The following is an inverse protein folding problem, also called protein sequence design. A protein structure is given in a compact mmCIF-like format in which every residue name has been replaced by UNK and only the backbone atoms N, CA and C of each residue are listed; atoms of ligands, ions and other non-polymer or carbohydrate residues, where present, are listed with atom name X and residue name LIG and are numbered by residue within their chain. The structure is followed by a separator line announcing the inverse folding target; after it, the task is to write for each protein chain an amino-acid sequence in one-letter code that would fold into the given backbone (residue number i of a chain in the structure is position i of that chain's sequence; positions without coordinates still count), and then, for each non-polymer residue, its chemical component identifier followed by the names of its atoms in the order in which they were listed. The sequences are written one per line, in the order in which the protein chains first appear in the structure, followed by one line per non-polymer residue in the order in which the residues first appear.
data_IF_307080906022
#
_entry.id   IF_307080906022
#
_cell.length_a   1.000
_cell.length_b   1.000
_cell.length_c   1.000
_cell.angle_alpha   90.00
_cell.angle_beta   90.00
_cell.angle_gamma   90.00
#
_symmetry.space_group_name_H-M   'P 1'
#
loop_
_entity.id
_entity.type
_entity.pdbx_description
1 polymer ?
#
# COMPACT_ATOMS: atom_id res chain seq x y z
N UNK A 1 -2.47 -25.88 10.85
CA UNK A 1 -2.82 -24.28 11.01
C UNK A 1 -2.44 -23.27 9.89
N UNK A 2 -3.13 -22.64 9.48
CA UNK A 2 -2.26 -21.32 8.33
C UNK A 2 -1.67 -20.72 9.60
N UNK A 3 -0.73 -19.89 8.84
CA UNK A 3 0.58 -19.19 9.11
C UNK A 3 -0.18 -17.88 8.67
N UNK A 4 -0.68 -16.57 9.64
CA UNK A 4 -1.27 -15.50 9.81
C UNK A 4 -0.50 -14.12 10.89
N UNK A 5 -0.48 -13.28 10.64
CA UNK A 5 -0.23 -12.05 11.13
C UNK A 5 -1.76 -11.01 11.12
N UNK A 6 -1.76 -10.71 12.07
CA UNK A 6 -3.29 -9.94 12.35
C UNK A 6 -2.90 -7.97 13.09
N UNK A 7 -3.04 -7.12 12.58
CA UNK A 7 -2.78 -5.97 12.52
C UNK A 7 -3.80 -4.61 13.05
N UNK A 8 -3.58 -4.49 14.08
CA UNK A 8 -4.78 -3.39 14.80
C UNK A 8 -4.16 -2.37 15.16
N UNK A 9 -5.04 -0.96 14.71
CA UNK A 9 -4.78 0.25 15.38
C UNK A 9 -5.34 1.31 14.23
N UNK A 10 -4.20 2.16 14.63
CA UNK A 10 -5.23 3.62 14.14
C UNK A 10 -4.78 3.73 12.48
N UNK A 11 -5.74 3.98 11.44
CA UNK A 11 -5.44 4.38 10.20
C UNK A 11 -5.49 6.52 9.93
N UNK A 12 -4.76 6.17 9.22
CA UNK A 12 -4.48 7.78 8.70
C UNK A 12 -4.64 7.36 6.92
N UNK A 13 -5.63 8.06 6.52
CA UNK A 13 -5.94 8.20 5.55
C UNK A 13 -5.28 9.56 4.25
N UNK A 14 -4.56 9.22 3.08
CA UNK A 14 -3.93 10.42 2.21
C UNK A 14 -4.07 10.22 1.22
N UNK A 15 -4.39 11.06 0.37
CA UNK A 15 -4.02 10.88 -1.28
C UNK A 15 -2.82 10.13 -1.54
N UNK A 16 -2.24 9.77 -2.61
CA UNK A 16 -1.32 8.86 -2.86
C UNK A 16 -0.63 10.18 -4.06
N UNK A 17 -0.50 10.82 -3.60
CA UNK A 17 -0.02 12.34 -4.64
C UNK A 17 0.75 11.65 -5.71
N UNK A 18 0.50 12.12 -6.75
CA UNK A 18 1.13 11.93 -8.25
C UNK A 18 1.50 10.28 -8.78
N UNK A 19 0.62 9.62 -7.49
CA UNK A 19 0.89 8.13 -7.06
C UNK A 19 2.20 7.27 -7.22
N UNK A 20 2.68 8.02 -6.31
CA UNK A 20 4.17 7.84 -5.85
C UNK A 20 4.21 6.92 -5.16
N UNK A 21 3.36 6.58 -4.14
CA UNK A 21 3.75 4.86 -3.16
C UNK A 21 3.03 3.99 -4.27
N UNK A 22 2.16 3.79 -5.59
CA UNK A 22 1.54 3.50 -5.83
C UNK A 22 2.64 2.71 -7.07
N UNK A 23 3.35 3.55 -8.05
CA UNK A 23 4.64 3.47 -8.77
C UNK A 23 5.83 2.70 -7.45
N UNK A 24 6.04 3.31 -6.70
CA UNK A 24 7.31 2.62 -5.76
C UNK A 24 7.01 1.19 -5.56
N UNK A 25 5.69 1.13 -5.21
CA UNK A 25 5.45 -0.28 -5.09
C UNK A 25 5.34 -1.40 -6.22
N UNK A 26 5.01 -1.36 -7.48
CA UNK A 26 4.78 -1.70 -8.47
C UNK A 26 6.50 -1.85 -9.20
N UNK A 27 7.63 -0.66 -9.37
CA UNK A 27 8.38 -1.09 -9.48
C UNK A 27 9.67 -2.03 -8.67
N UNK A 28 9.42 -1.84 -7.23
CA UNK A 28 9.55 -3.10 -5.98
C UNK A 28 9.49 -4.24 -6.55
N UNK A 29 8.16 -5.00 -6.73
CA UNK A 29 8.30 -5.71 -6.89
C UNK A 29 7.63 -6.82 -8.56
N UNK A 30 8.08 -5.57 -9.57
CA UNK A 30 7.30 -6.07 -10.55
C UNK A 30 8.39 -5.56 -11.65
N UNK A 31 9.32 -4.99 -11.07
CA UNK A 31 10.81 -4.45 -11.98
C UNK A 31 10.50 -2.92 -12.68
N UNK A 32 11.76 -2.45 -12.69
CA UNK A 32 11.29 -1.00 -13.45
C UNK A 32 10.51 -0.72 -14.70
N UNK A 33 10.00 -0.19 -14.86
CA UNK A 33 8.58 0.83 -15.85
C UNK A 33 7.25 0.19 -15.30
N UNK A 34 7.50 -0.83 -14.09
CA UNK A 34 6.19 -1.65 -13.85
C UNK A 34 5.00 -0.41 -13.43
N UNK A 35 5.47 0.76 -13.14
CA UNK A 35 4.78 1.76 -12.44
C UNK A 35 4.32 2.93 -13.50
N UNK A 36 4.50 2.77 -14.64
CA UNK A 36 3.68 3.42 -15.90
C UNK A 36 2.42 3.35 -16.09
N UNK A 37 1.79 2.52 -15.65
CA UNK A 37 0.06 2.28 -16.00
C UNK A 37 -0.35 3.32 -14.90
N UNK A 38 0.56 3.66 -13.33
CA UNK A 38 -0.14 4.28 -12.78
C UNK A 38 -0.28 5.71 -13.21
N UNK A 39 1.04 6.01 -13.89
CA UNK A 39 1.09 7.43 -14.17
C UNK A 39 0.31 7.93 -15.50
N UNK A 40 -0.17 6.60 -16.15
CA UNK A 40 -0.74 6.90 -17.47
C UNK A 40 -2.86 7.23 -16.95
N UNK A 41 -2.95 6.77 -15.43
CA UNK A 41 -4.09 6.88 -15.11
C UNK A 41 -4.76 8.11 -15.53
N UNK A 42 -6.01 8.65 -15.60
CA UNK A 42 -6.66 10.05 -15.72
C UNK A 42 -6.69 10.22 -13.90
N UNK A 43 -6.70 11.54 -14.17
CA UNK A 43 -6.45 12.43 -12.96
C UNK A 43 -7.92 12.12 -11.63
N UNK A 44 -8.67 11.91 -12.23
CA UNK A 44 -10.04 11.63 -11.85
C UNK A 44 -10.31 10.14 -10.90
N UNK A 45 -9.00 9.57 -10.91
CA UNK A 45 -8.63 8.25 -10.90
C UNK A 45 -7.54 8.61 -9.34
N UNK A 46 -7.99 8.87 -8.31
CA UNK A 46 -7.66 9.10 -6.98
C UNK A 46 -7.48 8.37 -6.19
N UNK A 47 -6.27 7.94 -5.56
CA UNK A 47 -5.61 7.13 -4.74
C UNK A 47 -5.67 7.83 -3.36
N UNK A 48 -5.63 6.32 -2.43
CA UNK A 48 -5.25 6.90 -1.06
C UNK A 48 -4.59 5.98 -0.38
N UNK A 49 -3.38 6.55 0.25
CA UNK A 49 -2.62 5.18 1.32
C UNK A 49 -3.33 5.46 2.44
N UNK A 50 -3.42 4.51 2.77
CA UNK A 50 -4.27 3.59 4.16
C UNK A 50 -2.38 4.11 5.20
N UNK A 51 -2.12 4.71 5.96
CA UNK A 51 -0.83 4.17 6.89
C UNK A 51 -1.54 3.85 8.05
N UNK A 52 -1.59 2.45 9.02
CA UNK A 52 -1.52 2.38 9.90
C UNK A 52 -0.94 2.22 10.79
N UNK A 53 -0.79 2.91 11.92
CA UNK A 53 -0.03 2.95 13.29
C UNK A 53 -0.69 1.65 13.94
N UNK A 54 0.13 0.34 14.53
CA UNK A 54 -0.17 -0.55 15.18
C UNK A 54 0.03 -0.11 16.76
N UNK A 55 -1.52 -0.52 17.06
CA UNK A 55 -1.63 -0.72 18.94
C UNK A 55 -2.00 -1.88 19.31
N UNK A 56 -1.50 -3.33 18.31
CA UNK A 56 -1.84 -4.54 18.30
C UNK A 56 -1.25 -4.89 17.53
N UNK A 57 -0.71 -6.32 17.68
CA UNK A 57 0.52 -7.10 16.92
C UNK A 57 -0.23 -8.67 17.44
N UNK A 58 -0.95 -9.70 16.45
CA UNK A 58 -0.76 -10.86 17.12
C UNK A 58 -0.92 -11.87 15.64
N UNK A 59 -1.28 -13.56 15.73
CA UNK A 59 -1.23 -14.19 14.99
C UNK A 59 -0.76 -15.31 15.25
N UNK A 60 -1.02 -16.49 14.38
CA UNK A 60 -0.20 -17.64 14.39
C UNK A 60 1.24 -18.10 13.71
N UNK A 61 1.40 -16.86 13.05
CA UNK A 61 3.34 -16.83 12.66
C UNK A 61 4.07 -16.83 13.69
N UNK A 62 4.37 -18.39 13.91
CA UNK A 62 5.51 -18.27 14.74
C UNK A 62 7.13 -17.57 14.06
#
# INVERSE_FOLDING_TARGET
PQRYVEVRGTALVSEDEGRAIAVRLAERYKGPGAGEDFLKQPPENVRVVLRITPDRITGNAA
#
